data_IF_511347716346
#
_entry.id   IF_511347716346
#
_cell.length_a   1.000
_cell.length_b   1.000
_cell.length_c   1.000
_cell.angle_alpha   90.00
_cell.angle_beta   90.00
_cell.angle_gamma   90.00
#
_symmetry.space_group_name_H-M   'P 1'
#
loop_
_entity.id
_entity.type
_entity.pdbx_description
1 polymer ?
2 non-polymer ?
3 water ?
#
# COMPACT_ATOMS: atom_id res chain seq x y z
N UNK A 17 13.81 -13.06 21.14
CA UNK A 17 14.99 -12.24 20.74
C UNK A 17 14.57 -10.80 20.57
N UNK A 18 13.41 -10.64 19.95
CA UNK A 18 12.83 -9.35 19.56
C UNK A 18 13.58 -8.61 18.45
N UNK A 19 14.92 -8.61 18.49
CA UNK A 19 15.67 -7.81 17.53
C UNK A 19 16.56 -8.59 16.55
N UNK A 20 16.67 -9.90 16.71
CA UNK A 20 17.60 -10.66 15.86
C UNK A 20 17.32 -10.55 14.35
N UNK A 21 16.04 -10.48 13.96
CA UNK A 21 15.71 -10.56 12.53
C UNK A 21 15.61 -9.21 11.82
N UNK A 22 15.85 -8.14 12.58
CA UNK A 22 15.88 -6.75 12.08
C UNK A 22 16.65 -6.60 10.76
N UNK A 23 16.07 -5.82 9.83
CA UNK A 23 16.69 -5.56 8.53
C UNK A 23 16.65 -4.10 8.17
N UNK A 24 17.60 -3.72 7.31
CA UNK A 24 17.60 -2.43 6.61
C UNK A 24 16.38 -2.39 5.67
N UNK A 25 15.76 -1.21 5.57
CA UNK A 25 14.52 -1.04 4.80
C UNK A 25 14.48 -1.68 3.41
N UNK A 26 15.50 -1.38 2.60
CA UNK A 26 15.53 -1.88 1.21
C UNK A 26 15.67 -3.40 1.14
N UNK A 27 16.40 -3.95 2.10
CA UNK A 27 16.55 -5.37 2.26
C UNK A 27 15.21 -6.03 2.64
N UNK A 28 14.48 -5.44 3.59
CA UNK A 28 13.15 -5.96 3.94
C UNK A 28 12.19 -5.95 2.75
N UNK A 29 12.20 -4.86 1.97
CA UNK A 29 11.37 -4.73 0.76
C UNK A 29 11.72 -5.84 -0.24
N UNK A 30 13.00 -6.12 -0.41
CA UNK A 30 13.47 -7.13 -1.35
C UNK A 30 13.13 -8.55 -0.91
N UNK A 31 13.28 -8.83 0.38
CA UNK A 31 13.21 -10.23 0.87
C UNK A 31 11.82 -10.63 1.37
N UNK A 32 10.92 -9.67 1.55
CA UNK A 32 9.55 -9.98 2.00
C UNK A 32 8.89 -10.97 1.04
N UNK A 33 8.29 -12.03 1.57
CA UNK A 33 7.52 -12.99 0.76
C UNK A 33 6.14 -13.21 1.39
N UNK A 34 5.16 -13.62 0.58
CA UNK A 34 3.91 -14.13 1.13
C UNK A 34 4.21 -15.46 1.81
N UNK A 35 3.81 -15.59 3.07
CA UNK A 35 4.03 -16.82 3.83
C UNK A 35 2.65 -17.46 4.06
N UNK A 36 2.53 -18.75 3.72
CA UNK A 36 1.25 -19.47 3.80
C UNK A 36 1.30 -20.71 4.68
N UNK A 37 2.49 -21.05 5.17
CA UNK A 37 2.70 -22.19 6.06
C UNK A 37 3.29 -21.67 7.37
N UNK A 38 2.52 -21.79 8.45
CA UNK A 38 2.87 -21.23 9.76
C UNK A 38 3.01 -22.27 10.82
N UNK A 39 3.95 -22.06 11.73
CA UNK A 39 4.00 -22.88 12.94
C UNK A 39 2.95 -22.36 13.94
N UNK A 40 2.70 -23.12 14.99
CA UNK A 40 1.73 -22.69 16.00
C UNK A 40 2.39 -21.90 17.13
N UNK A 41 3.66 -21.53 16.94
CA UNK A 41 4.38 -20.72 17.93
C UNK A 41 3.63 -19.39 18.11
N UNK A 42 3.35 -18.99 19.36
CA UNK A 42 2.59 -17.76 19.57
C UNK A 42 3.35 -16.51 19.13
N UNK A 43 2.60 -15.48 18.75
CA UNK A 43 3.18 -14.18 18.40
C UNK A 43 3.27 -13.35 19.67
N UNK A 44 4.49 -12.94 20.03
CA UNK A 44 4.71 -12.07 21.18
C UNK A 44 3.84 -10.82 21.07
N UNK A 45 3.12 -10.46 22.16
CA UNK A 45 2.29 -9.26 22.15
C UNK A 45 3.03 -8.01 21.67
N UNK A 46 4.32 -7.90 22.04
CA UNK A 46 5.17 -6.78 21.63
C UNK A 46 5.30 -6.66 20.12
N UNK A 47 5.49 -7.80 19.46
CA UNK A 47 5.61 -7.85 18.00
C UNK A 47 4.28 -7.51 17.34
N UNK A 48 3.18 -8.07 17.86
CA UNK A 48 1.86 -7.74 17.32
C UNK A 48 1.61 -6.23 17.38
N UNK A 49 1.89 -5.62 18.53
CA UNK A 49 1.71 -4.18 18.67
C UNK A 49 2.56 -3.40 17.66
N UNK A 50 3.81 -3.84 17.46
CA UNK A 50 4.70 -3.17 16.51
C UNK A 50 4.18 -3.26 15.07
N UNK A 51 3.66 -4.43 14.69
CA UNK A 51 3.09 -4.61 13.34
C UNK A 51 1.88 -3.70 13.11
N UNK A 52 0.99 -3.64 14.10
CA UNK A 52 -0.18 -2.78 14.03
C UNK A 52 0.19 -1.30 14.05
N UNK A 53 1.14 -0.93 14.89
CA UNK A 53 1.63 0.44 14.93
C UNK A 53 2.23 0.84 13.57
N UNK A 54 2.92 -0.09 12.90
CA UNK A 54 3.45 0.20 11.57
C UNK A 54 2.32 0.57 10.59
N UNK A 55 1.24 -0.22 10.60
CA UNK A 55 0.04 0.11 9.82
C UNK A 55 -0.50 1.51 10.17
N UNK A 56 -0.57 1.81 11.47
CA UNK A 56 -1.08 3.11 11.98
C UNK A 56 -0.33 4.30 11.38
N UNK A 57 0.97 4.12 11.14
CA UNK A 57 1.84 5.20 10.67
C UNK A 57 1.86 5.39 9.15
N UNK A 58 1.08 4.59 8.42
CA UNK A 58 0.94 4.78 7.00
C UNK A 58 0.34 6.14 6.66
N UNK A 59 0.74 6.69 5.49
CA UNK A 59 0.04 7.86 4.95
C UNK A 59 -1.33 7.44 4.41
N UNK A 60 -2.27 8.38 4.41
CA UNK A 60 -3.64 8.17 3.92
C UNK A 60 -4.15 9.47 3.33
N UNK A 61 -5.18 9.35 2.49
CA UNK A 61 -5.88 10.48 1.92
C UNK A 61 -6.26 11.47 3.01
N UNK A 62 -5.71 12.68 2.92
CA UNK A 62 -5.96 13.75 3.89
C UNK A 62 -5.75 13.34 5.33
N UNK A 63 -4.84 12.38 5.56
CA UNK A 63 -4.58 11.85 6.90
C UNK A 63 -5.88 11.37 7.57
N UNK A 64 -6.85 10.90 6.78
CA UNK A 64 -8.13 10.47 7.35
C UNK A 64 -8.04 9.14 8.06
N UNK A 65 -7.03 8.35 7.74
CA UNK A 65 -6.75 7.10 8.46
C UNK A 65 -8.03 6.25 8.55
N UNK A 66 -8.57 5.92 7.38
CA UNK A 66 -9.87 5.24 7.28
C UNK A 66 -9.82 3.73 7.59
N UNK A 67 -8.63 3.20 7.76
CA UNK A 67 -8.45 1.78 8.04
C UNK A 67 -8.89 1.41 9.43
N UNK A 68 -9.43 0.20 9.55
CA UNK A 68 -9.78 -0.37 10.85
C UNK A 68 -9.37 -1.83 10.86
N UNK A 69 -8.72 -2.26 11.93
CA UNK A 69 -8.20 -3.61 12.02
C UNK A 69 -8.88 -4.41 13.12
N UNK A 70 -9.43 -5.56 12.74
CA UNK A 70 -9.99 -6.51 13.71
C UNK A 70 -8.96 -7.64 13.88
N UNK A 71 -8.51 -7.85 15.12
CA UNK A 71 -7.44 -8.80 15.42
C UNK A 71 -8.03 -10.02 16.13
N UNK A 72 -7.87 -11.18 15.50
CA UNK A 72 -8.48 -12.41 15.99
C UNK A 72 -7.40 -13.41 16.38
N UNK A 73 -7.49 -13.90 17.62
CA UNK A 73 -6.58 -14.95 18.09
C UNK A 73 -7.30 -16.23 18.50
N UNK A 74 -8.61 -16.12 18.75
CA UNK A 74 -9.44 -17.26 19.17
C UNK A 74 -9.45 -18.37 18.12
N UNK A 75 -9.10 -19.58 18.55
CA UNK A 75 -8.96 -20.70 17.63
C UNK A 75 -10.25 -21.03 16.87
N UNK A 76 -11.37 -21.06 17.56
CA UNK A 76 -12.63 -21.41 16.91
C UNK A 76 -12.97 -20.36 15.86
N UNK A 77 -12.76 -19.10 16.18
CA UNK A 77 -13.07 -18.03 15.23
C UNK A 77 -12.16 -18.12 14.02
N UNK A 78 -10.87 -18.38 14.24
CA UNK A 78 -9.95 -18.50 13.10
C UNK A 78 -10.31 -19.65 12.15
N UNK A 79 -10.76 -20.78 12.69
CA UNK A 79 -11.22 -21.87 11.82
C UNK A 79 -12.43 -21.41 11.01
N UNK A 80 -13.35 -20.71 11.67
CA UNK A 80 -14.55 -20.24 10.97
C UNK A 80 -14.19 -19.23 9.88
N UNK A 81 -13.23 -18.36 10.16
CA UNK A 81 -12.74 -17.45 9.13
C UNK A 81 -12.16 -18.23 7.94
N UNK A 82 -11.32 -19.23 8.23
CA UNK A 82 -10.68 -20.03 7.16
C UNK A 82 -11.72 -20.68 6.26
N UNK A 83 -12.83 -21.14 6.87
CA UNK A 83 -13.91 -21.78 6.11
C UNK A 83 -14.68 -20.82 5.21
N UNK A 84 -14.52 -19.51 5.43
CA UNK A 84 -15.15 -18.50 4.57
C UNK A 84 -14.20 -17.94 3.51
N UNK A 85 -13.06 -18.61 3.35
CA UNK A 85 -12.01 -18.13 2.45
C UNK A 85 -11.69 -19.17 1.36
N UNK A 86 -12.71 -19.92 0.93
CA UNK A 86 -12.57 -20.82 -0.21
C UNK A 86 -13.02 -20.08 -1.47
N UNK A 87 -12.48 -20.47 -2.61
CA UNK A 87 -12.94 -19.94 -3.87
C UNK A 87 -14.20 -20.71 -4.28
N UNK A 88 -15.27 -20.01 -4.68
CA UNK A 88 -16.41 -20.71 -5.23
C UNK A 88 -16.04 -21.24 -6.62
N UNK A 89 -16.12 -22.56 -6.79
CA UNK A 89 -15.72 -23.20 -8.02
C UNK A 89 -16.29 -22.50 -9.24
N UNK A 90 -15.39 -22.08 -10.15
CA UNK A 90 -15.76 -21.44 -11.44
C UNK A 90 -16.25 -20.01 -11.34
N UNK A 91 -16.42 -19.52 -10.11
CA UNK A 91 -16.86 -18.15 -9.89
C UNK A 91 -15.82 -17.38 -9.11
N UNK A 92 -14.56 -17.83 -9.19
CA UNK A 92 -13.45 -17.17 -8.53
C UNK A 92 -13.04 -15.87 -9.20
N UNK A 93 -12.33 -15.00 -8.48
CA UNK A 93 -11.87 -13.75 -9.06
C UNK A 93 -10.66 -14.04 -9.94
N UNK A 94 -10.25 -13.06 -10.74
CA UNK A 94 -9.10 -13.25 -11.64
C UNK A 94 -7.89 -13.74 -10.86
N UNK A 95 -7.33 -14.87 -11.27
CA UNK A 95 -6.04 -15.31 -10.75
C UNK A 95 -6.04 -16.30 -9.61
N UNK A 96 -7.21 -16.51 -9.00
CA UNK A 96 -7.33 -17.50 -7.92
C UNK A 96 -8.43 -18.52 -8.21
N UNK A 97 -8.04 -19.66 -8.77
CA UNK A 97 -8.97 -20.77 -8.98
C UNK A 97 -9.18 -21.50 -7.66
N UNK A 98 -8.19 -21.40 -6.79
CA UNK A 98 -8.27 -21.84 -5.41
C UNK A 98 -7.55 -20.78 -4.60
N UNK A 99 -7.67 -20.88 -3.27
CA UNK A 99 -7.00 -19.95 -2.36
C UNK A 99 -5.88 -20.64 -1.58
N UNK A 100 -4.61 -20.46 -2.02
CA UNK A 100 -3.50 -21.17 -1.39
C UNK A 100 -3.28 -20.76 0.06
N UNK A 101 -3.88 -19.65 0.48
CA UNK A 101 -3.71 -19.14 1.83
C UNK A 101 -4.86 -19.54 2.77
N UNK A 102 -5.78 -20.36 2.28
CA UNK A 102 -6.94 -20.76 3.06
C UNK A 102 -6.57 -21.41 4.40
N UNK A 103 -5.68 -22.40 4.37
CA UNK A 103 -5.26 -23.12 5.58
C UNK A 103 -4.52 -22.20 6.57
N UNK A 104 -3.81 -21.21 6.04
CA UNK A 104 -3.03 -20.29 6.85
C UNK A 104 -3.92 -19.55 7.85
N UNK A 105 -5.15 -19.28 7.46
CA UNK A 105 -6.07 -18.54 8.32
C UNK A 105 -6.42 -19.32 9.60
N UNK A 106 -6.45 -20.65 9.50
CA UNK A 106 -6.68 -21.54 10.63
C UNK A 106 -5.40 -21.78 11.41
N UNK A 107 -4.28 -21.87 10.69
CA UNK A 107 -3.01 -22.34 11.28
C UNK A 107 -2.20 -21.25 11.98
N UNK A 108 -2.25 -20.03 11.44
CA UNK A 108 -1.55 -18.90 12.05
C UNK A 108 -2.16 -18.57 13.39
N UNK A 109 -1.33 -18.14 14.36
CA UNK A 109 -1.82 -17.79 15.70
C UNK A 109 -2.67 -16.51 15.73
N UNK A 110 -2.45 -15.62 14.75
CA UNK A 110 -3.19 -14.36 14.62
C UNK A 110 -3.74 -14.18 13.21
N UNK A 111 -4.96 -13.67 13.11
CA UNK A 111 -5.50 -13.20 11.84
C UNK A 111 -5.91 -11.74 12.02
N UNK A 112 -5.32 -10.87 11.22
CA UNK A 112 -5.71 -9.46 11.19
C UNK A 112 -6.66 -9.24 10.01
N UNK A 113 -7.84 -8.73 10.32
CA UNK A 113 -8.83 -8.41 9.29
C UNK A 113 -8.79 -6.89 9.07
N UNK A 114 -8.32 -6.51 7.89
CA UNK A 114 -8.19 -5.09 7.53
C UNK A 114 -9.42 -4.60 6.80
N UNK A 115 -10.04 -3.57 7.37
CA UNK A 115 -11.25 -2.94 6.83
C UNK A 115 -11.02 -1.47 6.51
N UNK A 116 -11.91 -0.89 5.71
CA UNK A 116 -11.84 0.55 5.43
C UNK A 116 -13.23 1.13 5.43
N UNK A 117 -13.33 2.44 5.72
CA UNK A 117 -14.59 3.17 5.68
C UNK A 117 -14.59 4.02 4.41
N UNK A 118 -15.35 3.61 3.38
CA UNK A 118 -15.22 4.30 2.08
C UNK A 118 -15.41 5.83 2.06
N UNK A 119 -16.38 6.38 2.81
CA UNK A 119 -16.56 7.84 2.76
C UNK A 119 -15.48 8.60 3.52
N UNK A 120 -14.62 7.88 4.25
CA UNK A 120 -13.51 8.48 5.00
C UNK A 120 -12.20 8.52 4.18
N UNK A 121 -12.31 8.39 2.86
CA UNK A 121 -11.18 8.55 1.95
C UNK A 121 -11.71 9.16 0.65
N UNK A 122 -10.81 9.39 -0.31
CA UNK A 122 -11.17 9.99 -1.59
C UNK A 122 -12.16 9.14 -2.36
N UNK A 123 -13.19 9.79 -2.91
CA UNK A 123 -14.14 9.14 -3.78
C UNK A 123 -14.35 10.11 -4.92
N UNK A 124 -13.58 9.91 -5.98
CA UNK A 124 -13.56 10.80 -7.14
C UNK A 124 -13.07 9.98 -8.32
N UNK A 125 -13.46 10.39 -9.52
CA UNK A 125 -13.09 9.73 -10.77
C UNK A 125 -13.55 8.25 -10.79
N UNK A 126 -14.60 7.95 -10.01
CA UNK A 126 -15.04 6.56 -9.85
C UNK A 126 -14.05 5.68 -9.10
N UNK A 127 -13.09 6.29 -8.44
CA UNK A 127 -12.08 5.56 -7.69
C UNK A 127 -12.36 5.72 -6.22
N UNK A 128 -12.26 4.62 -5.48
CA UNK A 128 -12.49 4.64 -4.04
C UNK A 128 -11.17 4.44 -3.31
N UNK A 129 -10.61 5.55 -2.84
CA UNK A 129 -9.24 5.51 -2.32
C UNK A 129 -9.09 4.82 -0.97
N UNK A 130 -10.19 4.46 -0.29
CA UNK A 130 -10.02 3.61 0.90
C UNK A 130 -9.25 2.32 0.56
N UNK A 131 -9.42 1.84 -0.67
CA UNK A 131 -8.72 0.64 -1.10
C UNK A 131 -7.22 0.88 -1.23
N UNK A 132 -6.86 2.05 -1.75
CA UNK A 132 -5.47 2.49 -1.80
C UNK A 132 -4.89 2.68 -0.40
N UNK A 133 -5.63 3.39 0.47
CA UNK A 133 -5.18 3.63 1.83
C UNK A 133 -4.94 2.31 2.57
N UNK A 134 -5.88 1.37 2.46
CA UNK A 134 -5.68 0.07 3.15
C UNK A 134 -4.48 -0.69 2.55
N UNK A 135 -4.28 -0.58 1.24
CA UNK A 135 -3.11 -1.17 0.59
C UNK A 135 -1.81 -0.65 1.18
N UNK A 136 -1.72 0.69 1.30
CA UNK A 136 -0.53 1.36 1.89
C UNK A 136 -0.28 0.83 3.31
N UNK A 137 -1.33 0.82 4.13
CA UNK A 137 -1.20 0.34 5.51
C UNK A 137 -0.81 -1.14 5.56
N UNK A 138 -1.42 -1.93 4.68
CA UNK A 138 -1.14 -3.34 4.60
C UNK A 138 0.33 -3.60 4.29
N UNK A 139 0.92 -2.76 3.43
CA UNK A 139 2.31 -2.93 3.09
C UNK A 139 3.23 -2.58 4.27
N UNK A 140 2.91 -1.53 5.03
CA UNK A 140 3.59 -1.29 6.31
C UNK A 140 3.48 -2.50 7.24
N UNK A 141 2.28 -3.04 7.36
CA UNK A 141 2.01 -4.21 8.21
C UNK A 141 2.91 -5.39 7.81
N UNK A 142 2.93 -5.71 6.51
CA UNK A 142 3.66 -6.87 5.98
C UNK A 142 5.16 -6.68 6.05
N UNK A 143 5.65 -5.46 5.79
CA UNK A 143 7.08 -5.18 5.93
C UNK A 143 7.53 -5.24 7.40
N UNK A 144 6.73 -4.67 8.30
CA UNK A 144 7.03 -4.70 9.73
C UNK A 144 7.05 -6.15 10.24
N UNK A 145 6.05 -6.94 9.84
CA UNK A 145 5.99 -8.36 10.23
C UNK A 145 7.27 -9.06 9.82
N UNK A 146 7.67 -8.88 8.56
CA UNK A 146 8.86 -9.52 8.02
C UNK A 146 10.11 -9.08 8.76
N UNK A 147 10.15 -7.78 9.07
CA UNK A 147 11.28 -7.20 9.82
C UNK A 147 11.45 -7.86 11.20
N UNK A 148 10.34 -8.33 11.77
CA UNK A 148 10.33 -8.93 13.09
C UNK A 148 10.38 -10.46 13.04
N UNK A 149 10.67 -11.01 11.86
CA UNK A 149 10.79 -12.47 11.72
C UNK A 149 9.45 -13.19 11.63
N UNK A 150 8.37 -12.43 11.48
CA UNK A 150 7.06 -13.01 11.25
C UNK A 150 6.78 -13.12 9.76
N UNK A 151 5.82 -13.95 9.41
CA UNK A 151 5.34 -14.03 8.05
C UNK A 151 3.90 -13.55 7.99
N UNK A 152 3.47 -13.14 6.81
CA UNK A 152 2.09 -12.77 6.56
C UNK A 152 1.81 -12.93 5.08
N UNK A 153 0.54 -12.82 4.73
CA UNK A 153 0.10 -12.84 3.35
C UNK A 153 -1.19 -12.03 3.29
N UNK A 154 -1.35 -11.25 2.24
CA UNK A 154 -2.60 -10.51 1.97
C UNK A 154 -3.58 -11.50 1.36
N UNK A 155 -4.72 -11.72 2.03
CA UNK A 155 -5.76 -12.62 1.48
C UNK A 155 -6.94 -11.79 1.02
N UNK A 156 -7.19 -11.80 -0.29
CA UNK A 156 -8.30 -11.06 -0.87
C UNK A 156 -9.52 -11.91 -1.19
N UNK A 157 -9.37 -13.23 -1.10
CA UNK A 157 -10.46 -14.19 -1.34
C UNK A 157 -11.17 -14.48 -0.02
N UNK A 158 -12.43 -14.07 0.07
CA UNK A 158 -13.28 -14.28 1.26
C UNK A 158 -14.74 -13.92 0.96
N UNK A 159 -15.65 -14.56 1.71
CA UNK A 159 -17.07 -14.26 1.60
C UNK A 159 -17.34 -13.10 2.54
N UNK A 160 -17.40 -11.87 2.02
CA UNK A 160 -17.48 -10.68 2.89
C UNK A 160 -18.75 -10.62 3.73
N UNK A 161 -19.88 -10.95 3.12
CA UNK A 161 -21.16 -10.98 3.81
C UNK A 161 -21.10 -11.88 5.05
N UNK A 162 -20.70 -13.12 4.84
CA UNK A 162 -20.65 -14.12 5.91
C UNK A 162 -19.59 -13.80 6.96
N UNK A 163 -18.47 -13.28 6.51
CA UNK A 163 -17.39 -12.91 7.42
C UNK A 163 -17.80 -11.74 8.29
N UNK A 164 -18.47 -10.77 7.69
CA UNK A 164 -18.97 -9.61 8.43
C UNK A 164 -19.93 -10.06 9.52
N UNK A 165 -20.81 -11.00 9.19
CA UNK A 165 -21.76 -11.60 10.13
C UNK A 165 -21.07 -12.40 11.25
N UNK A 166 -20.09 -13.23 10.88
CA UNK A 166 -19.32 -14.00 11.85
C UNK A 166 -18.66 -13.07 12.88
N UNK A 167 -18.05 -12.00 12.40
CA UNK A 167 -17.26 -11.14 13.24
C UNK A 167 -18.07 -10.02 13.88
N UNK A 168 -19.29 -9.78 13.39
CA UNK A 168 -20.12 -8.70 13.90
C UNK A 168 -19.59 -7.32 13.51
N UNK A 169 -18.90 -7.26 12.38
CA UNK A 169 -18.26 -6.00 11.93
C UNK A 169 -19.32 -4.96 11.59
N UNK A 170 -19.14 -3.70 12.07
CA UNK A 170 -20.04 -2.62 11.73
C UNK A 170 -20.32 -2.55 10.23
N UNK A 171 -21.61 -2.45 9.88
CA UNK A 171 -22.09 -2.47 8.50
C UNK A 171 -21.36 -1.50 7.56
N UNK A 172 -21.02 -0.31 8.07
CA UNK A 172 -20.35 0.71 7.28
C UNK A 172 -18.96 0.28 6.80
N UNK A 173 -18.34 -0.63 7.53
CA UNK A 173 -16.99 -1.04 7.21
C UNK A 173 -16.98 -2.08 6.11
N UNK A 174 -16.10 -1.87 5.15
CA UNK A 174 -15.85 -2.83 4.09
C UNK A 174 -14.58 -3.61 4.42
N UNK A 175 -14.66 -4.93 4.31
CA UNK A 175 -13.49 -5.78 4.54
C UNK A 175 -12.64 -5.78 3.27
N UNK A 176 -11.34 -5.55 3.41
CA UNK A 176 -10.43 -5.44 2.26
C UNK A 176 -9.45 -6.62 2.16
N UNK A 177 -8.95 -7.06 3.30
CA UNK A 177 -7.96 -8.14 3.28
C UNK A 177 -7.87 -8.84 4.58
N UNK A 178 -7.52 -10.12 4.52
CA UNK A 178 -7.24 -10.91 5.74
C UNK A 178 -5.75 -11.19 5.79
N UNK A 179 -5.16 -11.08 6.98
CA UNK A 179 -3.73 -11.30 7.15
C UNK A 179 -3.41 -12.31 8.24
N UNK A 180 -3.17 -13.57 7.84
CA UNK A 180 -2.54 -14.50 8.78
C UNK A 180 -1.21 -13.92 9.21
N UNK A 181 -0.89 -14.04 10.50
CA UNK A 181 0.36 -13.55 11.06
C UNK A 181 0.95 -14.59 12.03
N UNK A 182 2.23 -14.93 11.83
CA UNK A 182 2.88 -15.93 12.69
C UNK A 182 4.30 -16.20 12.24
N UNK A 183 4.95 -17.15 12.91
CA UNK A 183 6.28 -17.59 12.50
C UNK A 183 6.20 -18.57 11.34
N UNK A 184 7.01 -18.34 10.29
CA UNK A 184 7.07 -19.26 9.17
C UNK A 184 7.57 -20.64 9.61
N UNK A 185 6.93 -21.68 9.09
CA UNK A 185 7.29 -23.06 9.40
C UNK A 185 8.55 -23.44 8.66
N UNK A 186 8.73 -22.84 7.49
CA UNK A 186 9.81 -23.20 6.57
C UNK A 186 10.54 -21.94 6.08
N UNK A 187 11.70 -22.15 5.47
CA UNK A 187 12.54 -21.06 4.99
C UNK A 187 12.00 -20.42 3.73
N UNK A 188 12.60 -19.28 3.31
CA UNK A 188 12.08 -18.49 2.20
C UNK A 188 12.07 -19.27 0.90
N UNK A 189 10.87 -19.62 0.45
CA UNK A 189 10.66 -20.15 -0.88
C UNK A 189 11.02 -19.05 -1.88
N UNK A 190 11.74 -19.40 -2.94
CA UNK A 190 12.05 -18.45 -3.99
C UNK A 190 10.75 -18.09 -4.70
N UNK A 191 10.14 -16.99 -4.25
CA UNK A 191 8.78 -16.59 -4.64
C UNK A 191 8.53 -16.44 -6.13
N UNK A 192 7.35 -15.95 -6.50
CA UNK A 192 7.10 -15.81 -7.94
C UNK A 192 7.93 -14.68 -8.53
N UNK A 193 8.04 -14.66 -9.85
CA UNK A 193 8.83 -13.66 -10.55
C UNK A 193 8.28 -12.25 -10.38
N UNK A 194 9.06 -11.27 -10.85
CA UNK A 194 8.53 -9.94 -11.16
C UNK A 194 8.87 -9.62 -12.60
N UNK A 195 8.00 -8.82 -13.23
CA UNK A 195 8.28 -8.25 -14.55
C UNK A 195 9.57 -7.41 -14.51
N UNK A 196 10.30 -7.34 -15.65
CA UNK A 196 11.48 -6.45 -15.68
C UNK A 196 11.06 -4.98 -15.58
N UNK A 197 11.91 -4.16 -14.97
CA UNK A 197 11.63 -2.73 -14.76
C UNK A 197 11.24 -2.06 -16.08
N UNK A 198 11.86 -2.50 -17.16
CA UNK A 198 11.57 -1.99 -18.52
C UNK A 198 10.13 -2.20 -18.98
N UNK A 199 9.47 -3.22 -18.46
CA UNK A 199 8.09 -3.53 -18.81
C UNK A 199 7.09 -2.69 -18.02
N UNK A 200 7.49 -2.27 -16.83
CA UNK A 200 6.56 -1.54 -15.94
C UNK A 200 6.83 -0.04 -15.83
N UNK A 201 7.97 0.41 -16.37
CA UNK A 201 8.37 1.82 -16.29
C UNK A 201 8.55 2.40 -17.68
N UNK A 202 7.98 3.57 -17.92
CA UNK A 202 8.19 4.32 -19.15
C UNK A 202 8.69 5.70 -18.84
N UNK A 203 9.75 6.12 -19.52
CA UNK A 203 10.32 7.46 -19.31
C UNK A 203 9.76 8.47 -20.32
N UNK A 204 9.22 9.57 -19.79
CA UNK A 204 8.74 10.70 -20.59
C UNK A 204 7.32 10.51 -21.09
N UNK A 205 6.86 11.47 -21.90
CA UNK A 205 5.55 11.39 -22.57
C UNK A 205 5.51 10.20 -23.50
N UNK A 206 4.31 9.76 -23.84
CA UNK A 206 4.16 8.69 -24.80
C UNK A 206 3.32 9.12 -26.02
N UNK A 207 3.72 8.67 -27.21
CA UNK A 207 3.02 9.02 -28.45
C UNK A 207 2.49 7.80 -29.21
N UNK B 19 24.79 5.76 -2.13
CA UNK B 19 25.18 6.57 -0.94
C UNK B 19 23.96 7.05 -0.19
N UNK B 20 23.76 6.51 1.00
CA UNK B 20 22.63 6.91 1.83
C UNK B 20 22.86 6.47 3.26
N UNK B 21 22.19 7.16 4.18
CA UNK B 21 22.14 6.78 5.57
C UNK B 21 21.08 5.69 5.68
N UNK B 22 21.54 4.45 5.79
CA UNK B 22 20.63 3.31 5.91
C UNK B 22 19.78 3.41 7.20
N UNK B 23 18.61 2.79 7.16
CA UNK B 23 17.68 2.85 8.29
C UNK B 23 17.06 1.50 8.51
N UNK B 24 16.81 1.19 9.78
CA UNK B 24 16.07 -0.01 10.15
C UNK B 24 14.62 0.15 9.63
N UNK B 25 14.04 -0.94 9.15
CA UNK B 25 12.71 -0.90 8.52
C UNK B 25 11.65 -0.15 9.35
N UNK B 26 11.53 -0.50 10.63
CA UNK B 26 10.52 0.15 11.48
C UNK B 26 10.77 1.64 11.63
N UNK B 27 12.05 2.04 11.68
CA UNK B 27 12.40 3.45 11.78
C UNK B 27 12.02 4.21 10.51
N UNK B 28 12.28 3.62 9.34
CA UNK B 28 11.85 4.22 8.07
C UNK B 28 10.34 4.40 8.02
N UNK B 29 9.62 3.37 8.43
CA UNK B 29 8.15 3.42 8.46
C UNK B 29 7.67 4.56 9.36
N UNK B 30 8.32 4.72 10.50
CA UNK B 30 7.91 5.71 11.50
C UNK B 30 8.27 7.13 11.11
N UNK B 31 9.38 7.30 10.40
CA UNK B 31 9.92 8.65 10.15
C UNK B 31 9.64 9.18 8.75
N UNK B 32 9.18 8.32 7.84
CA UNK B 32 8.75 8.76 6.50
C UNK B 32 7.67 9.83 6.62
N UNK B 33 7.87 10.94 5.90
CA UNK B 33 6.90 12.02 5.88
C UNK B 33 6.52 12.35 4.46
N UNK B 34 5.33 12.92 4.27
CA UNK B 34 5.02 13.57 3.00
C UNK B 34 5.88 14.83 2.88
N UNK B 35 6.75 14.84 1.87
CA UNK B 35 7.62 15.99 1.64
C UNK B 35 7.08 16.79 0.46
N UNK B 36 6.90 18.10 0.66
CA UNK B 36 6.26 18.94 -0.37
C UNK B 36 7.12 20.13 -0.80
N UNK B 37 8.33 20.20 -0.24
CA UNK B 37 9.28 21.26 -0.58
C UNK B 37 10.59 20.61 -0.96
N UNK B 38 11.03 20.83 -2.19
CA UNK B 38 12.20 20.14 -2.74
C UNK B 38 13.26 21.09 -3.22
N UNK B 39 14.53 20.71 -3.04
CA UNK B 39 15.62 21.43 -3.66
C UNK B 39 15.78 20.99 -5.12
N UNK B 40 16.60 21.70 -5.88
CA UNK B 40 16.86 21.34 -7.28
C UNK B 40 18.06 20.39 -7.40
N UNK B 41 18.52 19.85 -6.27
CA UNK B 41 19.63 18.89 -6.27
C UNK B 41 19.25 17.68 -7.12
N UNK B 42 20.10 17.31 -8.11
CA UNK B 42 19.71 16.21 -9.02
C UNK B 42 19.56 14.89 -8.27
N UNK B 43 18.62 14.07 -8.71
CA UNK B 43 18.47 12.73 -8.15
C UNK B 43 19.38 11.78 -8.90
N UNK B 44 20.29 11.14 -8.19
CA UNK B 44 21.18 10.17 -8.82
C UNK B 44 20.33 9.12 -9.54
N UNK B 45 20.66 8.80 -10.80
CA UNK B 45 19.91 7.77 -11.54
C UNK B 45 19.85 6.42 -10.82
N UNK B 46 20.91 6.07 -10.08
CA UNK B 46 20.92 4.85 -9.27
C UNK B 46 19.84 4.89 -8.19
N UNK B 47 19.65 6.05 -7.56
CA UNK B 47 18.62 6.18 -6.51
C UNK B 47 17.22 6.10 -7.10
N UNK B 48 17.02 6.75 -8.26
CA UNK B 48 15.73 6.67 -8.94
C UNK B 48 15.42 5.21 -9.30
N UNK B 49 16.41 4.52 -9.85
CA UNK B 49 16.25 3.11 -10.18
C UNK B 49 15.85 2.27 -8.96
N UNK B 50 16.49 2.53 -7.82
CA UNK B 50 16.23 1.77 -6.59
C UNK B 50 14.81 2.02 -6.06
N UNK B 51 14.34 3.26 -6.17
CA UNK B 51 12.97 3.62 -5.77
C UNK B 51 11.97 2.85 -6.64
N UNK B 52 12.21 2.84 -7.95
CA UNK B 52 11.33 2.13 -8.87
C UNK B 52 11.39 0.62 -8.67
N UNK B 53 12.60 0.09 -8.44
CA UNK B 53 12.78 -1.33 -8.10
C UNK B 53 12.00 -1.72 -6.84
N UNK B 54 12.01 -0.86 -5.83
CA UNK B 54 11.25 -1.12 -4.61
C UNK B 54 9.76 -1.31 -4.94
N UNK B 55 9.21 -0.41 -5.76
CA UNK B 55 7.82 -0.51 -6.20
C UNK B 55 7.55 -1.81 -6.96
N UNK B 56 8.48 -2.16 -7.85
CA UNK B 56 8.43 -3.38 -8.66
C UNK B 56 8.30 -4.64 -7.81
N UNK B 57 8.89 -4.62 -6.62
CA UNK B 57 8.95 -5.79 -5.74
C UNK B 57 7.76 -5.92 -4.80
N UNK B 58 6.78 -5.03 -4.94
CA UNK B 58 5.60 -5.11 -4.08
C UNK B 58 4.77 -6.34 -4.42
N UNK B 59 4.04 -6.90 -3.43
CA UNK B 59 3.07 -7.95 -3.73
C UNK B 59 1.85 -7.35 -4.44
N UNK B 60 1.15 -8.18 -5.20
CA UNK B 60 -0.04 -7.72 -5.92
C UNK B 60 -0.99 -8.90 -6.06
N UNK B 61 -2.26 -8.61 -6.29
CA UNK B 61 -3.30 -9.60 -6.54
C UNK B 61 -2.85 -10.60 -7.57
N UNK B 62 -2.73 -11.86 -7.17
CA UNK B 62 -2.27 -12.98 -8.02
C UNK B 62 -0.94 -12.71 -8.75
N UNK B 63 -0.10 -11.89 -8.13
CA UNK B 63 1.17 -11.44 -8.73
C UNK B 63 0.97 -10.81 -10.11
N UNK B 64 -0.17 -10.15 -10.31
CA UNK B 64 -0.49 -9.61 -11.64
C UNK B 64 0.27 -8.35 -11.97
N UNK B 65 0.74 -7.64 -10.95
CA UNK B 65 1.63 -6.51 -11.14
C UNK B 65 1.01 -5.53 -12.12
N UNK B 66 -0.19 -5.07 -11.78
CA UNK B 66 -0.99 -4.27 -12.70
C UNK B 66 -0.52 -2.83 -12.83
N UNK B 67 0.40 -2.41 -11.97
CA UNK B 67 0.91 -1.03 -11.96
C UNK B 67 1.77 -0.71 -13.14
N UNK B 68 1.74 0.54 -13.57
CA UNK B 68 2.69 1.06 -14.56
C UNK B 68 3.11 2.44 -14.09
N UNK B 69 4.38 2.75 -14.28
CA UNK B 69 4.92 4.02 -13.83
C UNK B 69 5.48 4.84 -14.98
N UNK B 70 5.07 6.09 -15.04
CA UNK B 70 5.64 7.00 -16.02
C UNK B 70 6.52 7.99 -15.27
N UNK B 71 7.77 8.10 -15.70
CA UNK B 71 8.76 8.96 -15.04
C UNK B 71 9.00 10.20 -15.89
N UNK B 72 8.68 11.36 -15.34
CA UNK B 72 8.82 12.66 -16.03
C UNK B 72 9.92 13.50 -15.37
N UNK B 73 10.85 14.00 -16.19
CA UNK B 73 11.92 14.85 -15.70
C UNK B 73 11.96 16.21 -16.42
N UNK B 74 11.38 16.26 -17.62
CA UNK B 74 11.32 17.50 -18.40
C UNK B 74 10.65 18.62 -17.59
N UNK B 75 11.33 19.77 -17.46
CA UNK B 75 10.80 20.86 -16.64
C UNK B 75 9.43 21.37 -17.11
N UNK B 76 9.30 21.68 -18.40
CA UNK B 76 8.03 22.17 -18.94
C UNK B 76 6.89 21.17 -18.68
N UNK B 77 7.16 19.89 -18.89
CA UNK B 77 6.14 18.85 -18.65
C UNK B 77 5.74 18.77 -17.18
N UNK B 78 6.71 18.89 -16.27
CA UNK B 78 6.37 18.89 -14.84
C UNK B 78 5.52 20.09 -14.44
N UNK B 79 5.83 21.25 -15.03
CA UNK B 79 5.05 22.47 -14.79
C UNK B 79 3.61 22.24 -15.25
N UNK B 80 3.46 21.65 -16.43
CA UNK B 80 2.11 21.35 -16.97
C UNK B 80 1.34 20.35 -16.08
N UNK B 81 2.05 19.35 -15.54
CA UNK B 81 1.45 18.39 -14.61
C UNK B 81 0.97 19.13 -13.36
N UNK B 82 1.84 20.01 -12.84
CA UNK B 82 1.51 20.79 -11.65
C UNK B 82 0.25 21.62 -11.87
N UNK B 83 0.12 22.21 -13.05
CA UNK B 83 -1.04 23.02 -13.35
C UNK B 83 -2.36 22.24 -13.46
N UNK B 84 -2.27 20.91 -13.57
CA UNK B 84 -3.45 20.04 -13.64
C UNK B 84 -3.81 19.45 -12.28
N UNK B 85 -3.11 19.91 -11.24
CA UNK B 85 -3.24 19.36 -9.90
C UNK B 85 -3.83 20.38 -8.93
N UNK B 86 -4.71 21.27 -9.43
CA UNK B 86 -5.42 22.22 -8.59
C UNK B 86 -6.67 21.61 -8.00
N UNK B 87 -7.11 22.13 -6.85
CA UNK B 87 -8.41 21.76 -6.30
C UNK B 87 -9.42 22.75 -6.88
N UNK B 88 -10.54 22.23 -7.38
CA UNK B 88 -11.65 23.08 -7.85
C UNK B 88 -12.30 23.83 -6.67
N UNK B 89 -12.92 24.98 -6.97
CA UNK B 89 -13.48 25.88 -5.96
C UNK B 89 -14.49 25.21 -5.02
N UNK B 90 -15.43 24.47 -5.62
CA UNK B 90 -16.52 23.81 -4.89
C UNK B 90 -16.53 22.37 -5.36
N UNK B 91 -17.07 21.48 -4.54
CA UNK B 91 -17.11 20.04 -4.85
C UNK B 91 -15.73 19.42 -4.99
N UNK B 92 -14.72 20.05 -4.38
CA UNK B 92 -13.36 19.53 -4.35
C UNK B 92 -13.28 18.30 -3.49
N UNK B 93 -12.22 17.48 -3.67
CA UNK B 93 -12.13 16.23 -2.92
C UNK B 93 -12.09 16.47 -1.41
N UNK B 94 -12.59 15.49 -0.67
CA UNK B 94 -12.67 15.58 0.79
C UNK B 94 -11.29 15.70 1.39
N UNK B 95 -11.13 16.67 2.29
CA UNK B 95 -9.90 16.86 3.04
C UNK B 95 -8.90 17.80 2.41
N UNK B 96 -9.09 18.10 1.12
CA UNK B 96 -8.21 19.02 0.40
C UNK B 96 -8.94 20.25 -0.13
N UNK B 97 -9.02 21.29 0.70
CA UNK B 97 -9.54 22.60 0.28
C UNK B 97 -8.55 23.28 -0.65
N UNK B 98 -7.29 22.87 -0.56
CA UNK B 98 -6.25 23.19 -1.54
C UNK B 98 -5.29 21.99 -1.61
N UNK B 99 -4.39 22.00 -2.59
CA UNK B 99 -3.44 20.90 -2.77
C UNK B 99 -2.04 21.35 -2.37
N UNK B 100 -1.64 21.05 -1.13
CA UNK B 100 -0.34 21.52 -0.63
C UNK B 100 0.86 20.99 -1.42
N UNK B 101 0.66 19.94 -2.21
CA UNK B 101 1.75 19.32 -2.98
C UNK B 101 1.79 19.83 -4.42
N UNK B 102 0.94 20.80 -4.74
CA UNK B 102 0.83 21.25 -6.12
C UNK B 102 2.15 21.78 -6.67
N UNK B 103 2.79 22.67 -5.91
CA UNK B 103 4.06 23.27 -6.30
C UNK B 103 5.21 22.24 -6.38
N UNK B 104 5.14 21.22 -5.52
CA UNK B 104 6.15 20.16 -5.47
C UNK B 104 6.29 19.47 -6.83
N UNK B 105 5.17 19.36 -7.55
CA UNK B 105 5.17 18.74 -8.88
C UNK B 105 6.03 19.49 -9.91
N UNK B 106 6.07 20.81 -9.78
CA UNK B 106 6.93 21.63 -10.66
C UNK B 106 8.35 21.67 -10.12
N UNK B 107 8.49 21.73 -8.80
CA UNK B 107 9.79 21.90 -8.11
C UNK B 107 10.70 20.69 -8.14
N UNK B 108 10.15 19.49 -7.89
CA UNK B 108 10.96 18.27 -7.80
C UNK B 108 11.65 17.95 -9.13
N UNK B 109 12.87 17.38 -9.06
CA UNK B 109 13.58 16.96 -10.29
C UNK B 109 12.85 15.88 -11.08
N UNK B 110 12.07 15.06 -10.36
CA UNK B 110 11.39 13.92 -10.95
C UNK B 110 9.94 13.89 -10.49
N UNK B 111 9.03 13.59 -11.41
CA UNK B 111 7.67 13.21 -11.04
C UNK B 111 7.38 11.79 -11.55
N UNK B 112 6.94 10.90 -10.65
CA UNK B 112 6.54 9.55 -11.03
C UNK B 112 5.02 9.51 -11.07
N UNK B 113 4.46 9.08 -12.20
CA UNK B 113 3.01 8.93 -12.36
C UNK B 113 2.67 7.44 -12.23
N UNK B 114 1.88 7.08 -11.21
CA UNK B 114 1.54 5.68 -10.97
C UNK B 114 0.15 5.37 -11.51
N UNK B 115 0.09 4.38 -12.41
CA UNK B 115 -1.12 3.97 -13.09
C UNK B 115 -1.44 2.51 -12.79
N UNK B 116 -2.69 2.11 -12.96
CA UNK B 116 -3.06 0.70 -12.86
C UNK B 116 -4.11 0.30 -13.87
N UNK B 117 -4.19 -1.01 -14.14
CA UNK B 117 -5.14 -1.58 -15.11
C UNK B 117 -6.22 -2.29 -14.32
N UNK B 118 -7.43 -1.72 -14.27
CA UNK B 118 -8.45 -2.32 -13.40
C UNK B 118 -8.70 -3.83 -13.64
N UNK B 119 -8.87 -4.24 -14.91
CA UNK B 119 -9.16 -5.67 -15.14
C UNK B 119 -7.97 -6.61 -14.94
N UNK B 120 -6.79 -6.07 -14.62
CA UNK B 120 -5.63 -6.93 -14.33
C UNK B 120 -5.46 -7.18 -12.83
N UNK B 121 -6.45 -6.80 -12.04
CA UNK B 121 -6.45 -7.08 -10.61
C UNK B 121 -7.84 -7.58 -10.22
N UNK B 122 -8.06 -7.86 -8.94
CA UNK B 122 -9.38 -8.27 -8.47
C UNK B 122 -10.48 -7.26 -8.75
N UNK B 123 -11.59 -7.73 -9.30
CA UNK B 123 -12.81 -6.93 -9.38
C UNK B 123 -13.95 -7.78 -8.83
N UNK B 124 -14.31 -7.53 -7.57
CA UNK B 124 -15.28 -8.33 -6.82
C UNK B 124 -15.81 -7.51 -5.66
N UNK B 125 -17.03 -7.82 -5.23
CA UNK B 125 -17.70 -7.14 -4.10
C UNK B 125 -17.82 -5.64 -4.38
N UNK B 126 -17.77 -5.27 -5.66
CA UNK B 126 -17.73 -3.86 -6.06
C UNK B 126 -16.41 -3.17 -5.74
N UNK B 127 -15.38 -3.95 -5.41
CA UNK B 127 -14.06 -3.41 -5.04
C UNK B 127 -13.09 -3.62 -6.18
N UNK B 128 -12.28 -2.61 -6.43
CA UNK B 128 -11.33 -2.69 -7.53
C UNK B 128 -9.92 -2.71 -6.95
N UNK B 129 -9.36 -3.92 -6.87
CA UNK B 129 -8.08 -4.11 -6.17
C UNK B 129 -6.86 -3.52 -6.88
N UNK B 130 -7.02 -3.00 -8.11
CA UNK B 130 -5.90 -2.28 -8.73
C UNK B 130 -5.49 -1.09 -7.85
N UNK B 131 -6.48 -0.49 -7.16
CA UNK B 131 -6.22 0.65 -6.28
C UNK B 131 -5.40 0.23 -5.08
N UNK B 132 -5.73 -0.95 -4.56
CA UNK B 132 -4.97 -1.55 -3.46
C UNK B 132 -3.55 -1.89 -3.88
N UNK B 133 -3.41 -2.57 -5.01
CA UNK B 133 -2.10 -2.92 -5.57
C UNK B 133 -1.21 -1.69 -5.76
N UNK B 134 -1.76 -0.63 -6.38
CA UNK B 134 -0.99 0.60 -6.57
C UNK B 134 -0.59 1.21 -5.20
N UNK B 135 -1.50 1.16 -4.21
CA UNK B 135 -1.19 1.62 -2.86
C UNK B 135 -0.01 0.89 -2.27
N UNK B 136 -0.03 -0.43 -2.37
CA UNK B 136 1.06 -1.28 -1.86
C UNK B 136 2.38 -0.87 -2.53
N UNK B 137 2.38 -0.75 -3.86
CA UNK B 137 3.60 -0.41 -4.59
C UNK B 137 4.08 1.02 -4.23
N UNK B 138 3.12 1.94 -4.10
CA UNK B 138 3.42 3.31 -3.72
C UNK B 138 4.08 3.38 -2.36
N UNK B 139 3.65 2.53 -1.44
CA UNK B 139 4.26 2.58 -0.13
C UNK B 139 5.70 2.06 -0.19
N UNK B 140 5.97 1.00 -0.98
CA UNK B 140 7.37 0.60 -1.20
C UNK B 140 8.20 1.76 -1.79
N UNK B 141 7.62 2.45 -2.76
CA UNK B 141 8.26 3.60 -3.43
C UNK B 141 8.61 4.67 -2.40
N UNK B 142 7.65 5.00 -1.55
CA UNK B 142 7.83 6.11 -0.61
C UNK B 142 8.76 5.75 0.51
N UNK B 143 8.71 4.50 0.95
CA UNK B 143 9.63 4.05 1.98
C UNK B 143 11.06 4.01 1.44
N UNK B 144 11.24 3.50 0.22
CA UNK B 144 12.56 3.43 -0.38
C UNK B 144 13.13 4.83 -0.62
N UNK B 145 12.29 5.75 -1.08
CA UNK B 145 12.75 7.12 -1.30
C UNK B 145 13.25 7.72 0.01
N UNK B 146 12.46 7.59 1.06
CA UNK B 146 12.83 8.12 2.37
C UNK B 146 14.11 7.48 2.88
N UNK B 147 14.20 6.16 2.74
CA UNK B 147 15.41 5.44 3.17
C UNK B 147 16.67 5.97 2.47
N UNK B 148 16.50 6.35 1.20
CA UNK B 148 17.62 6.81 0.38
C UNK B 148 17.94 8.30 0.53
N UNK B 149 17.26 8.97 1.47
CA UNK B 149 17.53 10.40 1.73
C UNK B 149 16.72 11.32 0.83
N UNK B 150 15.79 10.74 0.06
CA UNK B 150 14.93 11.52 -0.80
C UNK B 150 13.61 11.78 -0.08
N UNK B 151 12.78 12.62 -0.68
CA UNK B 151 11.44 12.87 -0.20
C UNK B 151 10.42 12.58 -1.28
N UNK B 152 9.20 12.27 -0.87
CA UNK B 152 8.09 12.08 -1.79
C UNK B 152 6.76 12.36 -1.09
N UNK B 153 5.68 12.44 -1.87
CA UNK B 153 4.35 12.60 -1.34
C UNK B 153 3.41 11.96 -2.37
N UNK B 154 2.37 11.28 -1.89
CA UNK B 154 1.34 10.71 -2.75
C UNK B 154 0.40 11.84 -3.08
N UNK B 155 0.23 12.15 -4.37
CA UNK B 155 -0.72 13.19 -4.81
C UNK B 155 -1.92 12.53 -5.50
N UNK B 156 -3.09 12.64 -4.89
CA UNK B 156 -4.33 12.03 -5.40
C UNK B 156 -5.21 13.02 -6.15
N UNK B 157 -4.88 14.32 -6.03
CA UNK B 157 -5.64 15.40 -6.67
C UNK B 157 -5.04 15.67 -8.04
N UNK B 158 -5.82 15.47 -9.09
CA UNK B 158 -5.42 15.74 -10.47
C UNK B 158 -6.57 15.59 -11.45
N UNK B 159 -6.48 16.33 -12.55
CA UNK B 159 -7.42 16.21 -13.63
C UNK B 159 -6.92 15.06 -14.51
N UNK B 160 -7.54 13.88 -14.35
CA UNK B 160 -7.05 12.67 -14.98
C UNK B 160 -7.12 12.73 -16.51
N UNK B 161 -8.22 13.22 -17.05
CA UNK B 161 -8.39 13.28 -18.49
C UNK B 161 -7.30 14.13 -19.14
N UNK B 162 -7.07 15.32 -18.59
CA UNK B 162 -6.07 16.22 -19.15
C UNK B 162 -4.65 15.70 -18.93
N UNK B 163 -4.42 15.07 -17.78
CA UNK B 163 -3.09 14.54 -17.47
C UNK B 163 -2.77 13.38 -18.41
N UNK B 164 -3.74 12.51 -18.62
CA UNK B 164 -3.59 11.40 -19.56
C UNK B 164 -3.31 11.89 -20.97
N UNK B 165 -4.05 12.93 -21.41
CA UNK B 165 -3.80 13.50 -22.72
C UNK B 165 -2.38 14.09 -22.80
N UNK B 166 -1.98 14.84 -21.78
CA UNK B 166 -0.64 15.43 -21.74
C UNK B 166 0.46 14.38 -21.91
N UNK B 167 0.33 13.28 -21.18
CA UNK B 167 1.40 12.29 -21.08
C UNK B 167 1.27 11.11 -22.05
N UNK B 168 0.14 11.04 -22.74
CA UNK B 168 -0.15 9.94 -23.67
C UNK B 168 -0.47 8.62 -23.00
N UNK B 169 -1.03 8.67 -21.79
CA UNK B 169 -1.47 7.48 -21.07
C UNK B 169 -2.77 7.00 -21.71
N UNK B 170 -2.80 5.75 -22.23
CA UNK B 170 -4.04 5.22 -22.81
C UNK B 170 -5.15 5.25 -21.77
N UNK B 171 -6.37 5.57 -22.18
CA UNK B 171 -7.49 5.72 -21.23
C UNK B 171 -7.79 4.45 -20.42
N UNK B 172 -7.42 3.29 -20.97
CA UNK B 172 -7.60 2.00 -20.26
C UNK B 172 -6.67 1.79 -19.06
N UNK B 173 -5.61 2.59 -18.99
CA UNK B 173 -4.84 2.69 -17.78
C UNK B 173 -5.45 3.83 -16.96
N UNK B 174 -5.67 3.59 -15.68
CA UNK B 174 -6.16 4.62 -14.78
C UNK B 174 -5.01 5.23 -14.02
N UNK B 175 -4.96 6.56 -13.93
CA UNK B 175 -3.94 7.24 -13.15
C UNK B 175 -4.40 7.23 -11.70
N UNK B 176 -3.51 6.79 -10.81
CA UNK B 176 -3.86 6.62 -9.40
C UNK B 176 -3.16 7.62 -8.47
N UNK B 177 -1.88 7.88 -8.71
CA UNK B 177 -1.14 8.83 -7.86
C UNK B 177 -0.02 9.50 -8.61
N UNK B 178 0.35 10.70 -8.18
CA UNK B 178 1.53 11.42 -8.71
C UNK B 178 2.50 11.54 -7.57
N UNK B 179 3.79 11.33 -7.85
CA UNK B 179 4.82 11.33 -6.81
C UNK B 179 6.00 12.24 -7.18
N UNK B 180 6.01 13.47 -6.63
CA UNK B 180 7.22 14.30 -6.70
C UNK B 180 8.32 13.53 -5.99
N UNK B 181 9.54 13.57 -6.54
CA UNK B 181 10.65 12.85 -5.95
C UNK B 181 11.90 13.72 -6.07
N UNK B 182 12.57 13.91 -4.95
CA UNK B 182 13.76 14.78 -4.92
C UNK B 182 14.32 14.85 -3.52
N UNK B 183 15.38 15.64 -3.35
CA UNK B 183 15.92 15.83 -2.03
C UNK B 183 15.08 16.88 -1.35
N UNK B 184 14.71 16.67 -0.08
CA UNK B 184 13.94 17.66 0.69
C UNK B 184 14.67 19.00 0.76
N UNK B 185 13.95 20.10 0.58
CA UNK B 185 14.56 21.43 0.68
C UNK B 185 14.99 21.70 2.10
N UNK B 186 14.18 21.23 3.05
CA UNK B 186 14.41 21.52 4.46
C UNK B 186 14.73 20.25 5.22
N UNK B 187 15.14 20.41 6.47
CA UNK B 187 15.32 19.28 7.38
C UNK B 187 14.00 18.57 7.64
N UNK B 188 14.04 17.34 8.18
CA UNK B 188 12.78 16.62 8.43
C UNK B 188 11.79 17.45 9.26
N UNK B 189 10.52 17.44 8.83
CA UNK B 189 9.46 18.13 9.55
C UNK B 189 8.66 17.14 10.37
N UNK B 190 8.06 17.63 11.45
CA UNK B 190 7.06 16.87 12.17
C UNK B 190 5.86 16.65 11.25
N UNK B 191 5.31 15.45 11.29
CA UNK B 191 4.13 15.12 10.49
C UNK B 191 2.88 15.47 11.25
N UNK B 192 1.70 15.32 10.59
CA UNK B 192 0.47 15.55 11.32
C UNK B 192 0.25 14.38 12.29
N UNK B 193 -0.78 14.47 13.12
CA UNK B 193 -1.00 13.44 14.11
C UNK B 193 -1.29 12.05 13.49
N UNK B 194 -1.35 11.05 14.35
CA UNK B 194 -2.10 9.85 14.02
C UNK B 194 -3.04 9.57 15.17
N UNK B 195 -4.16 8.90 14.84
CA UNK B 195 -5.06 8.36 15.86
C UNK B 195 -4.29 7.39 16.74
N UNK B 196 -4.64 7.34 18.05
CA UNK B 196 -4.05 6.26 18.88
C UNK B 196 -4.45 4.88 18.37
N UNK B 197 -3.58 3.91 18.59
CA UNK B 197 -3.80 2.55 18.10
C UNK B 197 -5.15 1.98 18.53
N UNK B 198 -5.57 2.27 19.76
CA UNK B 198 -6.85 1.78 20.27
C UNK B 198 -8.06 2.32 19.49
N UNK B 199 -7.85 3.37 18.69
CA UNK B 199 -8.95 3.92 17.89
C UNK B 199 -9.13 3.17 16.56
N UNK B 200 -8.10 2.45 16.12
CA UNK B 200 -8.12 1.77 14.82
C UNK B 200 -7.97 0.25 14.92
N UNK B 201 -7.84 -0.27 16.14
CA UNK B 201 -7.68 -1.70 16.36
C UNK B 201 -8.75 -2.18 17.33
N UNK B 202 -9.39 -3.30 16.99
CA UNK B 202 -10.33 -3.96 17.90
C UNK B 202 -9.94 -5.39 18.02
N UNK B 203 -9.81 -5.87 19.25
CA UNK B 203 -9.43 -7.27 19.48
C UNK B 203 -10.63 -8.15 19.63
N UNK B 204 -10.66 -9.22 18.85
CA UNK B 204 -11.73 -10.20 18.89
C UNK B 204 -12.93 -9.82 18.04
N UNK B 205 -13.85 -10.76 17.91
CA UNK B 205 -15.10 -10.47 17.26
C UNK B 205 -15.95 -9.58 18.15
N UNK B 206 -16.99 -9.00 17.57
CA UNK B 206 -17.89 -8.15 18.29
C UNK B 206 -18.99 -8.96 18.93
N UNK B 207 -19.44 -8.49 20.10
CA UNK B 207 -20.57 -9.05 20.82
C UNK B 207 -21.89 -8.63 20.18
N UNK B 208 -22.95 -9.41 20.41
CA UNK B 208 -24.33 -9.04 20.06
C UNK B 208 -24.57 -8.93 18.55
X LIG C 1 -2.52 -15.00 -1.87
X LIG C 1 -3.37 -16.03 -1.63
X LIG C 1 -2.86 -17.15 -1.46
X LIG C 1 -4.72 -15.88 -1.57
X LIG C 1 -5.29 -14.67 -1.72
X LIG C 1 -6.54 -14.49 -1.66
X LIG C 1 -4.43 -13.51 -1.99
X LIG C 1 -4.95 -12.29 -2.19
X LIG C 1 -4.15 -11.22 -2.41
X LIG C 1 -4.73 -9.96 -2.57
X LIG C 1 -3.96 -8.84 -2.78
X LIG C 1 -4.61 -7.49 -2.94
X LIG C 1 -2.48 -8.97 -2.83
X LIG C 1 -1.63 -7.73 -3.05
X LIG C 1 -1.88 -10.23 -2.68
X LIG C 1 -2.66 -11.37 -2.46
X LIG C 1 -2.11 -12.65 -2.28
X LIG C 1 -2.97 -13.75 -2.04
X LIG C 1 -0.66 -12.88 -2.32
X LIG C 1 -0.15 -12.80 -3.75
X LIG C 1 -0.53 -14.01 -4.41
X LIG C 1 1.36 -12.59 -3.70
X LIG C 1 1.58 -11.32 -3.07
X LIG C 1 2.03 -12.61 -5.08
X LIG C 1 1.91 -13.91 -5.69
X LIG C 1 3.50 -12.22 -5.00
X LIG C 1 4.20 -13.12 -4.12
X LIG C 1 5.06 -12.55 -2.88
X LIG C 1 4.10 -11.76 -2.01
X LIG C 1 5.63 -13.77 -2.21
X LIG C 1 6.11 -11.65 -3.49
X LIG D 1 -1.02 15.37 -0.02
X LIG D 1 -1.23 16.49 -0.76
X LIG D 1 -0.67 17.55 -0.42
X LIG D 1 -2.03 16.50 -1.85
X LIG D 1 -2.68 15.41 -2.28
X LIG D 1 -3.41 15.43 -3.29
X LIG D 1 -2.52 14.17 -1.55
X LIG D 1 -3.16 13.04 -1.93
X LIG D 1 -2.95 11.88 -1.24
X LIG D 1 -3.61 10.73 -1.65
X LIG D 1 -3.43 9.52 -0.98
X LIG D 1 -4.14 8.28 -1.48
X LIG D 1 -2.54 9.48 0.20
X LIG D 1 -2.32 8.17 0.93
X LIG D 1 -1.88 10.64 0.64
X LIG D 1 -2.09 11.85 -0.04
X LIG D 1 -1.42 13.04 0.36
X LIG D 1 -1.62 14.21 -0.37
X LIG D 1 -0.52 13.03 1.53
X LIG D 1 -1.33 13.02 2.80
X LIG D 1 -1.92 14.29 2.97
X LIG D 1 -0.39 12.65 3.94
X LIG D 1 0.05 11.30 3.70
X LIG D 1 -1.05 12.70 5.31
X LIG D 1 -1.36 14.04 5.67
X LIG D 1 -0.12 12.15 6.38
X LIG D 1 1.11 12.89 6.41
X LIG D 1 2.53 12.11 6.31
X LIG D 1 3.57 13.22 6.45
X LIG D 1 2.52 11.44 4.95
X LIG D 1 2.52 11.15 7.45
#
# INVERSE_FOLDING_TARGET
>A
XHHHHHHSSGVDLGTENLYFQSMETLEAIRTRRSVRKFSDRPVEPEKLRAVLDAARLAPSWANMQCWRFVVVEDQATKVQISELSYVEAYFGPKGYKSNPAQKALAEAPVVIIACGEPPQSGELRGQQYYLTDVGIAAQNLMLAAHDLGLGSVFVGVFDEQQLGELLGIPAELRIVGLFPLGYPLEGPKAGPSRKPLDEIVHYGKYQA
>B
XHHHHHHSSGVDLGTENLYFQSMETLEAIRTRRSVRKFSDRPVEPEKLRAVLDAARLAPSWANMQCWRFVVVEDQATKVQISELSYVEAYFGPKGYKSNPAQKALAEAPVVIIACGEPPQSGELRGQQYYLTDVGIAAQNLMLAAHDLGLGSVFVGVFDEQQLGELLGIPAELRIVGLFPLGYPLEGPKAGPSRKPLDEIVHYGKYQA
>C hetero
1 FMN N1 C2 O2 N3 C4 O4 C4A N5 C5A C6 C7 C7M C8 C8M C9 C9A N10 C10 C1' C2' O2' C3' O3' C4' O4' C5' O5' P O1P O2P O3P
>D hetero
1 FMN N1 C2 O2 N3 C4 O4 C4A N5 C5A C6 C7 C7M C8 C8M C9 C9A N10 C10 C1' C2' O2' C3' O3' C4' O4' C5' O5' P O1P O2P O3P
#
